data_IF_103402948553
#
_entry.id   IF_103402948553
#
_cell.length_a   1.000
_cell.length_b   1.000
_cell.length_c   1.000
_cell.angle_alpha   90.00
_cell.angle_beta   90.00
_cell.angle_gamma   90.00
#
_symmetry.space_group_name_H-M   'P 1'
#
loop_
_entity.id
_entity.type
_entity.pdbx_description
1 polymer ?
#
# COMPACT_ATOMS: atom_id res chain seq x y z
N UNK A 1 -15.64 11.88 -16.35
CA UNK A 1 -15.03 11.86 -14.76
C UNK A 1 -13.62 10.91 -15.05
N UNK A 2 -12.61 11.53 -14.84
CA UNK A 2 -11.50 11.10 -14.46
C UNK A 2 -11.18 9.97 -14.29
N UNK A 3 -10.55 9.14 -14.70
CA UNK A 3 -10.19 7.37 -14.56
C UNK A 3 -9.63 7.83 -12.68
N UNK A 4 -9.94 6.17 -12.54
CA UNK A 4 -9.67 6.28 -10.78
C UNK A 4 -8.41 6.05 -11.00
N UNK A 5 -7.46 6.84 -9.57
CA UNK A 5 -6.40 7.41 -9.66
C UNK A 5 -5.71 5.44 -9.30
N UNK A 6 -6.77 4.42 -8.59
CA UNK A 6 -6.30 2.76 -8.55
C UNK A 6 -7.04 2.39 -10.07
N UNK A 7 -7.38 2.63 -11.30
CA UNK A 7 -7.57 1.99 -11.93
C UNK A 7 -8.75 1.69 -11.85
N UNK A 8 -9.44 0.70 -12.99
CA UNK A 8 -11.11 0.12 -12.67
C UNK A 8 -10.67 -1.05 -11.88
N UNK A 9 -9.64 -1.36 -11.30
CA UNK A 9 -9.42 -2.87 -10.84
C UNK A 9 -8.84 -3.08 -9.71
N UNK A 10 -8.80 -1.57 -9.13
CA UNK A 10 -8.14 -1.47 -7.11
C UNK A 10 -8.61 -1.74 -6.33
N UNK A 11 -8.30 -2.28 -5.55
CA UNK A 11 -8.89 -2.57 -4.33
C UNK A 11 -7.23 -2.96 -3.08
N UNK A 12 -7.99 -2.99 -2.33
CA UNK A 12 -6.99 -2.94 -0.75
C UNK A 12 -8.09 -3.84 0.35
N UNK A 13 -7.65 -5.35 0.19
CA UNK A 13 -8.98 -5.95 1.04
C UNK A 13 -7.66 -6.28 2.53
N UNK A 14 -7.84 -5.95 3.88
CA UNK A 14 -7.21 -6.59 4.90
C UNK A 14 -8.01 -6.86 6.17
N UNK A 15 -7.34 -7.18 7.22
CA UNK A 15 -8.15 -7.63 8.05
C UNK A 15 -7.22 -7.04 9.54
N UNK A 16 -7.36 -5.48 10.13
CA UNK A 16 -6.55 -5.21 11.13
C UNK A 16 -6.94 -5.46 12.49
N UNK A 17 -6.11 -5.66 13.28
CA UNK A 17 -6.16 -6.08 14.81
C UNK A 17 -5.49 -4.99 16.00
N UNK A 18 -5.17 -5.09 16.71
CA UNK A 18 -4.85 -4.05 18.39
C UNK A 18 -5.94 -2.60 17.68
N UNK A 19 -4.98 -1.70 17.97
CA UNK A 19 -5.77 -0.75 18.62
C UNK A 19 -6.76 -0.13 17.15
N UNK A 20 -6.59 -0.38 16.38
CA UNK A 20 -7.98 -0.76 15.37
C UNK A 20 -7.82 -1.65 14.53
N UNK A 21 -9.20 -2.17 15.47
CA UNK A 21 -10.00 -3.28 14.61
C UNK A 21 -10.97 -3.80 13.88
N UNK A 22 -10.47 -3.50 12.60
CA UNK A 22 -11.57 -3.56 11.76
C UNK A 22 -11.01 -4.76 10.51
N UNK A 23 -12.48 -4.90 9.61
CA UNK A 23 -12.00 -5.51 8.42
C UNK A 23 -12.08 -4.54 7.03
N UNK A 24 -11.36 -4.15 6.56
CA UNK A 24 -11.03 -3.27 5.25
C UNK A 24 -10.73 -4.02 3.96
N UNK A 25 -12.50 -3.56 3.25
CA UNK A 25 -12.88 -3.75 1.80
C UNK A 25 -12.92 -2.70 1.01
N UNK A 26 -11.85 -2.00 0.35
CA UNK A 26 -12.27 -1.18 0.02
C UNK A 26 -12.03 -1.55 -1.92
N UNK A 27 -13.02 -0.88 -2.70
CA UNK A 27 -13.08 -0.99 -4.28
C UNK A 27 -12.42 0.23 -4.79
N UNK A 28 -12.03 0.14 -6.20
CA UNK A 28 -11.51 1.52 -6.97
C UNK A 28 -12.01 2.26 -6.09
N UNK A 29 -13.51 2.82 -6.60
CA UNK A 29 -14.77 3.85 -6.48
C UNK A 29 -14.45 4.39 -4.79
N UNK A 30 -13.64 3.54 -3.89
CA UNK A 30 -13.56 3.98 -2.48
C UNK A 30 -12.37 4.10 -2.24
N UNK A 31 -11.37 4.14 -2.74
CA UNK A 31 -9.37 4.07 -2.63
C UNK A 31 -9.22 6.04 -3.42
N UNK A 32 -7.99 6.57 -2.68
CA UNK A 32 -7.26 7.27 -4.12
C UNK A 32 -6.35 6.64 -3.18
N UNK A 33 -5.04 6.01 -4.65
CA UNK A 33 -3.86 5.94 -4.88
C UNK A 33 -2.98 6.73 -5.65
N UNK A 34 -1.50 6.22 -5.12
CA UNK A 34 -0.76 7.51 -5.05
C UNK A 34 0.26 6.44 -5.53
N UNK A 35 1.31 6.78 -6.34
CA UNK A 35 2.46 5.96 -6.73
C UNK A 35 3.37 6.82 -6.99
N UNK A 36 4.59 6.90 -5.50
CA UNK A 36 5.44 7.64 -6.18
C UNK A 36 7.44 6.52 -6.63
N UNK A 37 7.78 7.19 -7.10
CA UNK A 37 9.29 6.62 -7.53
C UNK A 37 9.88 6.51 -6.22
N UNK A 38 11.16 5.66 -5.79
CA UNK A 38 12.02 5.90 -5.14
C UNK A 38 13.29 6.93 -5.37
N UNK A 39 14.12 7.87 -5.15
CA UNK A 39 15.19 8.22 -6.03
C UNK A 39 16.06 7.11 -6.66
N UNK A 40 16.88 7.37 -7.72
CA UNK A 40 17.27 6.97 -8.34
C UNK A 40 16.46 5.30 -8.34
N UNK A 41 15.39 5.16 -8.91
CA UNK A 41 14.62 4.04 -9.62
C UNK A 41 14.92 3.35 -8.53
N UNK A 42 15.20 2.92 -6.79
CA UNK A 42 15.47 1.97 -6.66
C UNK A 42 14.26 1.28 -5.58
N UNK A 43 12.65 1.19 -6.39
CA UNK A 43 11.70 0.86 -5.87
C UNK A 43 10.46 2.10 -5.75
N UNK A 44 9.55 1.61 -5.48
CA UNK A 44 7.95 1.93 -5.24
C UNK A 44 7.58 2.36 -4.13
N UNK A 45 6.67 3.09 -4.10
CA UNK A 45 6.01 3.72 -2.82
C UNK A 45 4.46 3.73 -2.92
N UNK A 46 3.38 3.15 -2.92
CA UNK A 46 2.12 2.72 -2.92
C UNK A 46 1.37 2.96 -1.56
N UNK A 47 0.63 4.15 -1.98
CA UNK A 47 -0.01 4.80 -0.80
C UNK A 47 -1.44 4.41 -1.42
N UNK A 48 -2.36 3.88 -0.60
CA UNK A 48 -3.89 3.72 -0.07
C UNK A 48 -4.60 4.20 0.80
N UNK A 49 -5.47 5.24 0.33
CA UNK A 49 -6.32 5.69 1.58
C UNK A 49 -7.77 5.86 0.84
N UNK A 50 -8.71 5.78 2.35
CA UNK A 50 -9.91 5.15 1.63
C UNK A 50 -10.83 5.63 3.33
N UNK A 51 -11.65 5.64 3.67
CA UNK A 51 -12.71 6.10 4.22
C UNK A 51 -13.07 4.64 5.52
N UNK A 52 -12.63 4.36 6.64
CA UNK A 52 -12.96 3.40 7.50
C UNK A 52 -14.44 4.13 9.01
N UNK A 53 -15.37 4.16 8.75
CA UNK A 53 -16.43 4.37 9.15
C UNK A 53 -16.27 6.44 9.05
N UNK A 54 -15.74 7.18 10.02
CA UNK A 54 -15.69 8.39 10.42
C UNK A 54 -14.27 9.14 9.73
N UNK A 55 -13.30 8.35 9.80
CA UNK A 55 -12.12 8.40 9.52
C UNK A 55 -11.69 8.21 8.42
N UNK A 56 -10.23 8.81 8.16
CA UNK A 56 -9.40 8.32 6.24
C UNK A 56 -8.44 8.03 7.06
N UNK A 57 -8.17 6.95 6.30
CA UNK A 57 -7.22 5.91 6.61
C UNK A 57 -5.83 5.79 5.66
N UNK A 58 -4.61 6.08 5.69
CA UNK A 58 -3.84 5.69 4.46
C UNK A 58 -2.64 5.04 4.74
N UNK A 59 -2.61 3.78 4.07
CA UNK A 59 -1.61 3.25 4.16
C UNK A 59 -0.76 3.10 2.97
N UNK A 60 0.67 2.89 3.18
CA UNK A 60 1.74 3.49 2.29
C UNK A 60 2.69 2.13 2.39
N UNK A 61 2.43 1.50 1.00
CA UNK A 61 3.51 0.41 1.13
C UNK A 61 5.07 0.62 0.40
N UNK A 62 6.57 0.80 0.90
CA UNK A 62 7.42 1.48 0.53
C UNK A 62 7.76 0.07 0.17
N UNK A 63 8.25 -0.36 -1.02
CA UNK A 63 9.18 -1.24 -1.68
C UNK A 63 10.08 -1.24 -2.26
N UNK A 64 11.39 -1.70 -2.18
CA UNK A 64 12.38 -1.22 -2.74
C UNK A 64 12.68 -2.41 -3.76
N UNK A 65 13.85 -1.94 -4.58
CA UNK A 65 13.86 -2.99 -5.63
C UNK A 65 13.24 -3.54 -6.47
N UNK A 66 11.86 -2.70 -6.68
CA UNK A 66 11.01 -3.72 -7.65
C UNK A 66 11.23 -3.03 -8.88
N UNK A 67 11.67 -3.47 -9.65
CA UNK A 67 11.53 -3.05 -11.52
C UNK A 67 10.64 -2.70 -11.90
N UNK A 68 10.16 -2.12 -13.14
CA UNK A 68 9.54 -1.75 -14.52
C UNK A 68 8.60 -3.22 -14.67
N UNK A 69 8.00 -3.56 -14.89
CA UNK A 69 6.90 -4.61 -15.55
C UNK A 69 7.27 -6.10 -14.83
N UNK A 70 8.19 -5.94 -13.84
CA UNK A 70 8.81 -7.04 -12.97
C UNK A 70 7.49 -8.03 -11.87
N UNK A 71 7.58 -9.13 -11.55
CA UNK A 71 7.15 -9.55 -10.26
C UNK A 71 8.29 -9.31 -9.59
N UNK A 72 7.95 -9.79 -8.09
CA UNK A 72 8.69 -10.35 -7.02
C UNK A 72 8.22 -11.32 -6.22
N UNK A 73 9.09 -12.16 -5.21
CA UNK A 73 8.47 -12.28 -4.14
C UNK A 73 9.43 -12.21 -2.95
N UNK A 74 8.60 -12.23 -1.61
CA UNK A 74 9.38 -11.68 -0.34
C UNK A 74 10.24 -10.46 -0.23
N UNK A 75 9.22 -9.56 -1.10
CA UNK A 75 10.14 -8.02 -0.93
C UNK A 75 9.84 -7.35 0.26
N UNK A 76 11.25 -7.47 1.26
CA UNK A 76 11.12 -6.53 2.50
C UNK A 76 10.48 -5.42 2.22
N UNK A 77 9.57 -4.74 2.60
CA UNK A 77 8.55 -3.71 2.79
C UNK A 77 8.28 -2.89 4.14
N UNK A 78 8.34 -1.31 3.96
CA UNK A 78 7.95 -0.96 5.09
C UNK A 78 6.43 -0.22 4.79
N UNK A 79 5.85 -0.41 5.81
CA UNK A 79 4.67 -0.51 5.77
C UNK A 79 4.53 0.92 6.48
N UNK A 80 3.59 2.03 6.76
CA UNK A 80 3.24 2.80 7.52
C UNK A 80 1.55 3.21 7.17
N UNK A 81 0.81 2.81 8.36
CA UNK A 81 -0.87 3.01 8.52
C UNK A 81 -0.83 4.40 9.35
N UNK A 82 -1.49 5.74 8.50
CA UNK A 82 -2.00 6.51 9.07
C UNK A 82 -3.37 6.87 9.45
N UNK A 83 -3.66 7.60 10.18
CA UNK A 83 -5.22 8.14 10.37
C UNK A 83 -5.04 9.89 10.19
N UNK A 84 -5.47 9.69 8.86
CA UNK A 84 -5.28 11.18 8.60
C UNK A 84 -6.49 12.04 9.73
N UNK A 85 -6.02 13.60 10.04
CA UNK A 85 -6.48 14.43 11.36
C UNK A 85 -6.45 14.01 12.67
N UNK A 86 -5.95 12.86 12.90
CA UNK A 86 -5.49 12.45 14.12
C UNK A 86 -4.37 12.69 14.79
N UNK A 87 -3.16 12.53 13.88
CA UNK A 87 -1.93 12.65 14.18
C UNK A 87 -1.33 11.29 14.29
N UNK A 88 -1.94 10.53 14.26
CA UNK A 88 -1.65 8.84 14.29
C UNK A 88 -0.89 7.90 13.31
N UNK A 89 0.40 7.58 13.54
CA UNK A 89 0.91 6.71 12.70
C UNK A 89 1.26 5.57 12.64
N UNK A 90 1.34 4.38 12.53
CA UNK A 90 1.78 3.48 13.09
C UNK A 90 2.78 2.72 12.16
N UNK A 91 4.23 2.48 12.15
CA UNK A 91 5.04 1.43 11.12
C UNK A 91 5.90 0.72 11.46
N UNK A 92 5.99 -0.45 10.77
CA UNK A 92 7.28 -1.40 10.61
C UNK A 92 8.32 -0.94 11.28
N UNK A 93 8.71 -1.39 12.42
CA UNK A 93 10.36 -0.92 13.36
C UNK A 93 11.18 -1.10 12.55
N UNK A 94 11.58 -1.97 11.70
CA UNK A 94 12.76 -2.84 10.75
C UNK A 94 12.32 -3.03 9.42
N UNK A 95 12.93 -3.29 8.62
CA UNK A 95 12.53 -3.99 6.76
C UNK A 95 12.35 -5.46 7.41
N UNK A 96 12.45 -6.06 7.94
CA UNK A 96 11.85 -7.42 8.62
C UNK A 96 11.00 -7.69 9.45
N UNK A 97 9.68 -6.68 9.10
CA UNK A 97 8.68 -7.00 9.72
C UNK A 97 7.48 -7.35 8.69
N UNK A 98 7.64 -6.54 7.32
CA UNK A 98 6.63 -7.14 6.45
C UNK A 98 7.26 -7.57 4.99
N UNK A 99 6.59 -8.50 4.17
CA UNK A 99 6.97 -8.58 3.15
C UNK A 99 5.75 -8.34 2.15
N UNK A 100 6.33 -8.00 0.78
CA UNK A 100 5.28 -8.30 -0.82
C UNK A 100 5.58 -9.46 -1.35
N UNK A 101 4.67 -9.85 -1.61
CA UNK A 101 4.23 -10.73 -3.03
C UNK A 101 4.29 -9.71 -3.98
N UNK A 102 4.63 -9.62 -5.27
CA UNK A 102 3.95 -8.58 -6.54
C UNK A 102 3.96 -10.04 -7.67
N UNK A 103 2.17 -9.88 -7.49
CA UNK A 103 1.86 -11.09 -8.38
C UNK A 103 1.58 -10.61 -9.90
N UNK A 104 1.56 -9.29 -10.79
CA UNK A 104 1.87 -8.60 -11.42
C UNK A 104 1.77 -7.59 -11.69
N UNK A 105 2.63 -7.19 -12.97
CA UNK A 105 2.98 -5.73 -13.17
C UNK A 105 2.39 -5.34 -15.00
N UNK A 106 0.66 -5.23 -15.58
CA UNK A 106 0.65 -5.00 -16.43
C UNK A 106 0.58 -3.84 -17.27
N UNK A 107 1.06 -3.64 -17.89
CA UNK A 107 1.42 -2.19 -19.01
C UNK A 107 -0.42 -1.64 -19.19
N UNK A 108 -0.50 -0.76 -18.92
CA UNK A 108 -1.89 -0.01 -19.13
C UNK A 108 -2.00 0.57 -20.27
N UNK A 109 -2.93 0.03 -21.45
CA UNK A 109 -3.09 0.49 -22.31
C UNK A 109 -3.52 2.09 -22.76
N UNK A 110 -2.96 2.29 -23.86
CA UNK A 110 -2.75 3.99 -23.87
C UNK A 110 -2.03 4.44 -22.65
N UNK A 111 -1.71 4.03 -21.58
CA UNK A 111 -1.18 4.33 -20.41
C UNK A 111 -0.15 5.09 -20.22
N UNK A 112 1.26 4.74 -21.50
CA UNK A 112 2.19 5.74 -21.02
C UNK A 112 3.23 4.63 -20.03
N UNK A 113 3.91 5.18 -19.16
CA UNK A 113 4.74 4.42 -18.25
C UNK A 113 3.73 3.75 -17.33
N UNK A 114 2.56 3.77 -17.19
CA UNK A 114 1.36 3.44 -16.16
C UNK A 114 1.50 1.88 -16.36
N UNK A 115 1.49 1.16 -15.47
CA UNK A 115 1.48 -0.20 -14.88
C UNK A 115 -0.13 -0.32 -14.24
N UNK A 116 -0.96 -1.52 -14.05
CA UNK A 116 -1.83 -2.53 -13.24
C UNK A 116 -0.37 -3.12 -12.28
N UNK A 117 -0.69 -2.74 -10.68
CA UNK A 117 -0.09 -3.86 -10.64
C UNK A 117 -0.93 -4.36 -9.52
N UNK A 118 -0.62 -6.05 -9.13
CA UNK A 118 -1.44 -6.45 -7.94
C UNK A 118 -0.14 -7.72 -7.54
N UNK A 119 -0.72 -7.36 -5.26
CA UNK A 119 0.33 -8.57 -4.77
C UNK A 119 -0.56 -8.43 -3.16
N UNK A 120 0.21 -9.35 -2.77
CA UNK A 120 0.04 -9.57 -1.12
C UNK A 120 0.72 -9.01 -0.64
N UNK A 121 0.49 -8.42 1.09
CA UNK A 121 1.63 -7.79 1.99
C UNK A 121 0.92 -8.92 3.10
N UNK A 122 2.23 -9.55 3.84
CA UNK A 122 1.94 -10.29 5.28
C UNK A 122 2.71 -9.52 6.38
N UNK A 123 2.56 -9.34 7.35
CA UNK A 123 3.86 -8.46 8.51
C UNK A 123 3.68 -9.90 9.44
N UNK A 124 5.25 -10.32 10.07
CA UNK A 124 5.26 -11.24 11.09
C UNK A 124 5.26 -10.42 12.29
N UNK A 125 5.22 -9.02 12.38
CA UNK A 125 5.21 -8.56 13.39
C UNK A 125 3.97 -7.54 13.12
N UNK A 126 3.72 -6.85 14.31
CA UNK A 126 2.82 -5.88 14.68
C UNK A 126 3.55 -4.00 13.76
N UNK A 127 2.66 -3.10 13.51
CA UNK A 127 3.17 -2.46 13.36
C UNK A 127 3.41 -1.12 14.87
N UNK A 128 4.16 -0.81 15.03
CA UNK A 128 4.09 0.01 16.31
C UNK A 128 3.53 1.45 16.29
N UNK A 129 3.00 2.12 17.26
CA UNK A 129 2.57 3.59 16.93
C UNK A 129 3.44 4.38 16.75
N UNK A 130 3.68 5.40 16.55
CA UNK A 130 5.28 6.29 16.34
C UNK A 130 4.72 7.53 17.51
N UNK A 131 5.82 7.21 18.57
CA UNK A 131 5.46 8.10 20.07
C UNK A 131 4.35 7.44 20.70
N UNK A 132 3.57 6.28 20.71
CA UNK A 132 2.62 5.63 21.39
C UNK A 132 2.92 4.74 21.86
N UNK A 133 2.04 3.75 22.42
CA UNK A 133 2.63 2.54 23.17
C UNK A 133 1.53 1.46 22.49
N UNK A 134 0.68 1.80 21.29
CA UNK A 134 -0.12 1.22 20.82
C UNK A 134 0.37 0.46 19.55
N UNK A 135 -0.61 -0.43 19.11
CA UNK A 135 0.27 -1.41 17.60
C UNK A 135 -0.84 -1.92 17.22
N UNK A 136 -0.44 -2.65 15.78
CA UNK A 136 -1.66 -2.66 14.80
C UNK A 136 -0.92 -4.27 14.03
N UNK A 137 -1.89 -4.96 13.85
CA UNK A 137 -1.56 -6.05 13.30
C UNK A 137 -1.91 -6.23 12.22
N UNK A 138 -1.04 -6.66 10.49
CA UNK A 138 -1.91 -6.58 9.33
C UNK A 138 -0.99 -8.01 8.85
N UNK A 139 -1.96 -9.07 9.49
CA UNK A 139 -1.55 -10.39 8.77
C UNK A 139 -1.10 -10.78 7.60
N UNK A 140 -2.45 -10.43 6.78
CA UNK A 140 -2.58 -10.20 5.38
C UNK A 140 -3.19 -9.42 4.61
N UNK A 141 -3.20 -8.59 3.77
CA UNK A 141 -3.30 -7.34 2.57
C UNK A 141 -3.46 -7.59 1.09
N UNK A 142 -4.24 -8.08 0.43
CA UNK A 142 -4.40 -8.19 -0.57
C UNK A 142 -4.53 -6.30 -1.67
N UNK A 143 -3.98 -6.04 -2.42
CA UNK A 143 -3.76 -4.97 -3.07
C UNK A 143 -3.91 -5.01 -4.70
N UNK A 144 -4.45 -4.06 -5.33
CA UNK A 144 -4.67 -3.56 -6.48
C UNK A 144 -4.17 -2.53 -6.89
N UNK A 145 -3.66 -1.77 -7.99
CA UNK A 145 -3.50 -0.23 -7.80
C UNK A 145 -2.83 -0.17 -9.62
N UNK A 146 -2.66 1.19 -9.88
CA UNK A 146 -1.59 1.95 -10.97
C UNK A 146 -0.14 2.42 -10.42
N UNK A 147 0.76 2.06 -10.52
CA UNK A 147 2.01 2.20 -10.58
C UNK A 147 2.50 3.48 -12.08
N UNK A 148 2.80 4.52 -11.79
CA UNK A 148 3.29 5.52 -12.62
C UNK A 148 4.84 6.07 -12.50
N UNK A 149 5.45 4.76 -13.44
CA UNK A 149 7.13 4.60 -13.64
C UNK A 149 7.57 5.89 -14.36
N UNK A 150 7.03 7.27 -14.37
CA UNK A 150 6.98 8.77 -14.81
C UNK A 150 7.35 9.83 -13.95
N UNK A 151 6.66 9.46 -12.92
CA UNK A 151 5.92 10.11 -11.44
C UNK A 151 7.20 9.97 -10.75
N UNK A 152 8.05 11.13 -10.55
CA UNK A 152 9.09 11.72 -9.43
C UNK A 152 8.58 12.92 -8.78
#
# INVERSE_FOLDING_TARGET
MAAPSCGSDGRLVTQLYGSIARQISWSAGELTCESMLRPEDKGIRLRFSGYVADNKLAILLALPELQRGSTVAESPTVVTLSVEGSGRFFSTPTLEACWSDIASQDLVEDGGDRYAISGTLYCVAPLGEINGDAAISIPELEFSGIVDWSAT
#
